data_IF_509166631916
#
_entry.id   IF_509166631916
#
_cell.length_a   1.000
_cell.length_b   1.000
_cell.length_c   1.000
_cell.angle_alpha   90.00
_cell.angle_beta   90.00
_cell.angle_gamma   90.00
#
_symmetry.space_group_name_H-M   'P 1'
#
loop_
_entity.id
_entity.type
_entity.pdbx_description
1 polymer ?
#
# COMPACT_ATOMS: atom_id res chain seq x y z
N UNK A 1 -5.45 1.37 -6.54
CA UNK A 1 -5.26 1.50 -4.82
C UNK A 1 -4.14 0.67 -4.43
N UNK A 2 -3.14 1.17 -3.76
CA UNK A 2 -1.52 0.24 -3.23
C UNK A 2 -1.82 -0.77 -2.43
N UNK A 3 -1.35 -2.41 -2.30
CA UNK A 3 -1.61 -2.97 -1.35
C UNK A 3 -1.40 -2.74 0.40
N UNK A 4 -0.61 -1.93 0.49
CA UNK A 4 -0.25 -1.18 1.52
C UNK A 4 -1.32 -0.44 2.50
N UNK A 5 -1.73 0.33 1.55
CA UNK A 5 -3.00 1.66 1.63
C UNK A 5 -4.14 0.16 1.99
N UNK A 6 -4.67 -0.48 0.94
CA UNK A 6 -5.51 -1.27 1.40
C UNK A 6 -5.66 -2.01 2.83
N UNK A 7 -4.22 -2.55 3.01
CA UNK A 7 -4.60 -3.52 4.38
C UNK A 7 -4.52 -2.36 5.48
N UNK A 8 -3.33 -1.34 5.55
CA UNK A 8 -4.00 -0.42 6.85
C UNK A 8 -5.67 0.10 6.33
N UNK A 9 -5.74 0.38 5.47
CA UNK A 9 -7.75 0.51 5.71
C UNK A 9 -8.61 -0.23 5.82
N UNK A 10 -8.34 -1.27 6.06
CA UNK A 10 -9.31 -2.34 6.24
C UNK A 10 -8.84 -3.09 7.77
N UNK A 11 -7.47 -2.44 8.23
CA UNK A 11 -7.60 -2.60 9.68
C UNK A 11 -7.90 -1.62 10.46
N UNK A 12 -8.51 -0.37 9.89
CA UNK A 12 -8.84 0.92 10.48
C UNK A 12 -7.67 1.28 10.90
N UNK A 13 -6.27 1.22 10.84
CA UNK A 13 -5.34 2.02 11.44
C UNK A 13 -4.88 3.68 10.67
N UNK A 14 -4.55 4.07 11.92
CA UNK A 14 -4.20 5.71 10.79
C UNK A 14 -2.31 5.85 10.51
N UNK A 15 -2.28 6.42 9.72
CA UNK A 15 -1.12 6.42 9.03
C UNK A 15 -0.12 6.69 10.42
N UNK A 16 -0.21 7.17 11.40
CA UNK A 16 1.02 6.99 12.39
C UNK A 16 1.05 6.21 12.94
N UNK A 17 -0.05 5.38 13.51
CA UNK A 17 0.63 4.17 13.89
C UNK A 17 0.98 2.99 13.36
N UNK A 18 1.08 3.10 11.72
CA UNK A 18 1.85 2.12 11.70
C UNK A 18 3.37 2.78 11.06
N UNK A 19 3.47 4.12 10.78
CA UNK A 19 4.75 4.79 10.50
C UNK A 19 5.74 4.22 11.76
N UNK A 20 4.84 4.36 13.35
CA UNK A 20 5.78 4.35 14.48
C UNK A 20 5.83 2.80 14.77
N UNK A 21 4.96 2.32 14.21
CA UNK A 21 5.59 0.41 14.44
C UNK A 21 6.01 0.38 13.38
N UNK A 22 6.70 0.96 12.27
CA UNK A 22 7.78 0.26 11.15
C UNK A 22 8.78 1.53 11.33
N UNK A 23 8.95 2.16 12.01
CA UNK A 23 10.34 3.27 12.68
C UNK A 23 10.57 3.94 11.35
N UNK A 24 9.28 4.47 11.06
CA UNK A 24 9.30 5.72 9.74
C UNK A 24 8.07 7.06 10.16
N UNK A 25 7.95 7.88 9.29
CA UNK A 25 6.93 8.81 9.79
C UNK A 25 5.85 8.76 8.80
N UNK A 26 4.48 9.38 9.54
CA UNK A 26 3.04 8.91 9.06
C UNK A 26 3.35 9.87 7.10
N UNK A 27 4.22 11.15 7.14
CA UNK A 27 4.18 11.48 5.30
C UNK A 27 5.57 10.73 4.33
N UNK A 28 6.04 10.03 4.94
CA UNK A 28 6.82 9.09 4.25
C UNK A 28 5.63 7.90 3.92
N UNK A 29 5.11 7.52 5.06
CA UNK A 29 4.10 6.56 5.27
C UNK A 29 3.24 6.81 3.18
N UNK A 30 2.38 7.80 3.97
CA UNK A 30 1.74 8.64 3.20
C UNK A 30 1.95 8.33 1.29
N UNK A 31 3.55 8.93 1.38
CA UNK A 31 3.91 8.80 -0.11
C UNK A 31 4.43 7.24 -0.53
N UNK A 32 4.77 6.56 0.17
CA UNK A 32 4.65 5.21 0.04
C UNK A 32 3.27 4.51 -0.27
N UNK A 33 2.49 4.86 0.11
CA UNK A 33 1.14 4.03 0.43
C UNK A 33 0.50 4.94 -1.26
N UNK A 34 0.75 6.36 -1.74
CA UNK A 34 0.26 6.77 -2.86
C UNK A 34 1.54 6.54 -4.27
N UNK A 35 2.50 5.89 -4.68
CA UNK A 35 3.69 5.05 -4.65
C UNK A 35 3.90 6.17 -5.21
N UNK A 36 4.44 7.80 -4.75
CA UNK A 36 4.82 8.67 -4.66
C UNK A 36 6.40 8.70 -4.67
N UNK A 37 6.62 7.47 -3.38
CA UNK A 37 8.11 7.18 -3.27
C UNK A 37 7.92 6.14 -3.03
N UNK A 38 9.32 5.32 -3.27
CA UNK A 38 9.93 3.85 -3.31
C UNK A 38 10.04 3.56 -1.71
N UNK A 39 9.57 2.34 -1.60
CA UNK A 39 10.85 1.66 0.14
C UNK A 39 12.12 1.43 0.14
N UNK A 40 12.73 0.77 1.27
CA UNK A 40 13.19 0.22 1.13
C UNK A 40 13.10 -1.32 1.49
N UNK A 41 14.00 -2.30 1.40
CA UNK A 41 13.88 -3.46 1.55
C UNK A 41 13.41 -4.10 3.39
N UNK A 42 14.40 -3.16 3.91
CA UNK A 42 13.80 -2.97 5.08
C UNK A 42 12.61 -2.52 5.63
N UNK A 43 12.34 -1.42 5.73
CA UNK A 43 11.65 -1.02 5.86
C UNK A 43 10.27 -1.73 4.93
N UNK A 44 10.32 -2.37 3.84
CA UNK A 44 9.16 -3.00 3.65
C UNK A 44 8.98 -4.51 4.59
N UNK A 45 10.20 -5.39 4.87
CA UNK A 45 10.33 -6.40 5.71
C UNK A 45 9.78 -5.86 7.06
N UNK A 46 9.68 -4.95 7.82
CA UNK A 46 8.86 -4.02 9.27
C UNK A 46 7.18 -3.76 8.82
N UNK A 47 7.09 -3.28 7.42
CA UNK A 47 6.10 -3.30 7.26
C UNK A 47 5.26 -4.27 7.04
N UNK A 48 5.88 -5.27 6.05
CA UNK A 48 5.12 -6.79 6.27
C UNK A 48 5.21 -7.74 7.54
N UNK A 49 6.01 -7.30 8.49
CA UNK A 49 5.76 -8.13 9.47
C UNK A 49 5.09 -7.42 10.78
N UNK A 50 5.06 -6.22 10.71
CA UNK A 50 3.66 -5.58 11.56
C UNK A 50 2.46 -6.16 10.95
N UNK A 51 2.07 -6.63 9.77
CA UNK A 51 0.92 -7.07 9.11
C UNK A 51 0.55 -8.34 9.32
N UNK A 52 1.72 -8.61 10.44
CA UNK A 52 1.52 -10.47 10.49
C UNK A 52 1.65 -11.27 8.60
N UNK A 53 2.41 -10.74 8.03
CA UNK A 53 2.62 -11.35 6.39
C UNK A 53 1.61 -11.40 5.97
N UNK A 54 0.49 -10.92 6.29
CA UNK A 54 -0.60 -10.70 5.50
C UNK A 54 -0.49 -9.92 3.45
N UNK A 55 0.50 -8.72 3.60
CA UNK A 55 0.84 -8.67 2.92
C UNK A 55 2.40 -8.65 2.62
N UNK A 56 2.98 -8.82 1.33
CA UNK A 56 3.92 -9.32 1.32
C UNK A 56 5.50 -8.02 0.86
N UNK A 57 6.40 -8.10 1.34
CA UNK A 57 7.26 -7.26 0.72
C UNK A 57 7.27 -7.02 -0.53
N UNK A 58 7.41 -8.03 -1.23
CA UNK A 58 7.34 -7.34 -2.74
C UNK A 58 5.33 -6.58 -2.86
N UNK A 59 4.67 -7.15 -2.77
CA UNK A 59 3.67 -5.89 -2.67
C UNK A 59 3.70 -4.71 -2.40
N UNK A 60 4.62 -4.55 -1.26
CA UNK A 60 4.76 -2.89 -0.89
C UNK A 60 5.94 -2.18 -1.75
N UNK A 61 6.87 -3.24 -2.16
CA UNK A 61 8.53 -2.80 -3.01
C UNK A 61 7.84 -2.25 -4.62
N UNK A 62 6.62 -3.36 -5.13
CA UNK A 62 6.44 -3.14 -6.43
C UNK A 62 4.67 -3.26 -6.74
N UNK A 63 4.00 -1.77 -5.81
CA UNK A 63 2.68 -1.60 -5.41
C UNK A 63 2.07 -2.30 -6.73
N UNK A 64 2.61 -1.51 -8.24
CA UNK A 64 2.20 -1.13 -9.47
C UNK A 64 1.69 -2.68 -10.54
N UNK A 65 2.86 -3.75 -9.26
CA UNK A 65 2.15 -5.04 -9.72
C UNK A 65 0.95 -6.00 -9.18
N UNK A 66 0.39 -5.22 -8.44
CA UNK A 66 -0.36 -5.98 -7.40
C UNK A 66 -1.84 -4.71 -6.88
N UNK A 67 -1.59 -3.84 -7.11
CA UNK A 67 -2.32 -2.51 -7.22
C UNK A 67 -3.76 -2.76 -8.06
N UNK A 68 -4.88 -2.78 -7.68
CA UNK A 68 -6.10 -2.93 -8.17
C UNK A 68 -5.73 -1.52 -9.26
N UNK A 69 -5.87 -1.80 -10.70
CA UNK A 69 -6.38 -0.59 -11.67
C UNK A 69 -7.67 -0.79 -11.64
N UNK A 70 -8.22 0.46 -11.30
CA UNK A 70 -9.59 0.91 -11.46
C UNK A 70 -9.92 0.54 -12.98
N UNK A 71 -9.72 -0.29 -13.57
CA UNK A 71 -10.25 -0.78 -14.97
C UNK A 71 -12.19 -0.70 -15.24
N UNK A 72 -12.46 0.53 -14.31
CA UNK A 72 -13.89 0.83 -14.31
C UNK A 72 -14.64 2.10 -15.22
N UNK A 73 -13.51 2.17 -16.20
CA UNK A 73 -14.05 3.14 -17.01
C UNK A 73 -14.51 2.29 -18.94
N UNK A 74 -14.63 1.29 -18.75
CA UNK A 74 -14.78 0.92 -20.54
C UNK A 74 -15.48 -0.30 -20.46
N UNK A 75 -16.58 -0.37 -19.81
CA UNK A 75 -17.74 -1.25 -20.02
C UNK A 75 -19.07 -0.38 -20.47
N UNK A 76 -19.15 0.36 -20.50
CA UNK A 76 -20.66 1.37 -21.17
C UNK A 76 -20.60 1.93 -22.14
N UNK A 77 -19.62 1.73 -22.87
CA UNK A 77 -20.05 2.38 -24.25
C UNK A 77 -19.76 1.27 -25.36
N UNK A 78 -20.37 0.51 -25.52
CA UNK A 78 -20.38 -0.71 -26.32
C UNK A 78 -21.87 -1.31 -26.90
N UNK A 79 -23.15 -0.36 -26.10
CA UNK A 79 -24.35 -0.57 -26.29
C UNK A 79 -24.97 0.72 -26.79
N UNK A 80 -24.78 1.12 -27.63
CA UNK A 80 -25.65 2.53 -28.27
C UNK A 80 -25.70 1.96 -30.09
#
# INVERSE_FOLDING_TARGET
MTPLRSIRMRRKLSLAVVAEAAGTDAGNLSRIETGKQRTTPQLAESLSAYFGNEISELQILYPERFSEKNDSKNSLNEKA
#
